data_IF_656003123251
#
_entry.id   IF_656003123251
#
_cell.length_a   1.000
_cell.length_b   1.000
_cell.length_c   1.000
_cell.angle_alpha   90.00
_cell.angle_beta   90.00
_cell.angle_gamma   90.00
#
_symmetry.space_group_name_H-M   'P 1'
#
loop_
_entity.id
_entity.type
_entity.pdbx_description
1 polymer ?
#
# COMPACT_ATOMS: atom_id res chain seq x y z
N UNK A 1 11.62 -9.54 1.17
CA UNK A 1 11.42 -8.57 1.86
C UNK A 1 10.29 -7.99 2.07
N UNK A 2 9.36 -8.00 3.44
CA UNK A 2 8.41 -8.05 3.56
C UNK A 2 8.41 -6.31 4.07
N UNK A 3 7.06 -6.21 3.38
CA UNK A 3 6.88 -4.26 3.57
C UNK A 3 5.54 -3.93 4.21
N UNK A 4 5.71 -3.38 5.45
CA UNK A 4 3.96 -3.01 5.69
C UNK A 4 3.84 -1.27 5.76
N UNK A 5 2.62 -0.72 5.42
CA UNK A 5 2.17 0.56 5.30
C UNK A 5 1.03 0.93 6.22
N UNK A 6 1.30 1.26 7.45
CA UNK A 6 0.22 2.06 8.21
C UNK A 6 -0.30 2.82 8.17
N UNK A 7 -1.65 3.18 7.86
CA UNK A 7 -1.77 4.71 7.32
C UNK A 7 -2.28 4.15 5.44
N UNK A 8 -2.54 3.51 5.09
CA UNK A 8 -2.23 2.96 3.47
C UNK A 8 -3.94 4.07 2.87
N UNK A 9 -4.95 4.00 3.65
CA UNK A 9 -6.21 4.76 3.31
C UNK A 9 -5.66 6.41 3.61
N UNK A 10 -4.79 6.63 3.85
CA UNK A 10 -4.29 8.31 4.04
C UNK A 10 -3.56 9.07 2.86
N UNK A 11 -3.16 10.19 2.58
CA UNK A 11 -2.78 11.11 1.39
C UNK A 11 -1.73 10.56 1.42
N UNK A 12 -0.33 10.38 2.65
CA UNK A 12 0.99 9.97 2.83
C UNK A 12 0.92 8.32 1.87
N UNK A 13 0.27 7.66 2.72
CA UNK A 13 0.11 6.12 2.71
C UNK A 13 -0.40 6.03 1.23
N UNK A 14 -1.10 6.54 0.69
CA UNK A 14 -1.45 6.37 -1.35
C UNK A 14 0.09 7.10 -1.96
N UNK A 15 0.53 7.86 -1.64
CA UNK A 15 1.57 8.29 -1.96
C UNK A 15 2.51 7.40 -1.69
N UNK A 16 2.96 6.51 -1.06
CA UNK A 16 4.05 5.57 -0.48
C UNK A 16 3.62 4.62 -1.82
N UNK A 17 2.79 4.41 -1.93
CA UNK A 17 2.07 3.29 -2.98
C UNK A 17 2.46 3.19 -4.23
N UNK A 18 1.94 4.71 -4.60
CA UNK A 18 2.59 5.51 -6.02
C UNK A 18 4.09 5.32 -5.95
N UNK A 19 4.57 5.77 -5.24
CA UNK A 19 6.36 5.79 -5.38
C UNK A 19 6.91 4.14 -5.30
N UNK A 20 6.36 3.22 -4.71
CA UNK A 20 6.41 2.21 -4.69
C UNK A 20 6.43 1.26 -5.83
N UNK A 21 5.63 1.61 -6.27
CA UNK A 21 5.16 1.24 -7.68
C UNK A 21 5.98 1.72 -8.94
N UNK A 22 6.30 3.00 -8.87
CA UNK A 22 6.70 3.63 -10.17
C UNK A 22 8.36 3.24 -9.94
N UNK A 23 8.86 3.11 -8.58
CA UNK A 23 10.07 2.44 -8.43
C UNK A 23 10.53 1.18 -8.65
N UNK A 24 10.00 0.48 -8.81
CA UNK A 24 9.76 -1.23 -8.99
C UNK A 24 10.48 -1.36 -8.02
N UNK A 25 9.83 -0.96 -6.74
CA UNK A 25 10.67 -1.44 -5.17
C UNK A 25 10.57 -3.26 -4.77
N UNK A 26 12.03 -3.28 -4.77
CA UNK A 26 12.24 -4.82 -4.50
C UNK A 26 11.51 -5.32 -3.53
N UNK A 27 10.77 -6.23 -3.25
CA UNK A 27 9.63 -6.52 -2.15
C UNK A 27 9.07 -7.96 -2.52
N UNK A 28 8.97 -8.61 -1.43
CA UNK A 28 8.10 -10.10 -1.89
C UNK A 28 6.80 -10.11 -1.65
N UNK A 29 6.22 -9.05 -0.26
CA UNK A 29 4.63 -8.96 -0.14
C UNK A 29 4.84 -7.33 0.60
N UNK A 30 3.60 -6.83 0.32
CA UNK A 30 3.35 -5.62 0.80
C UNK A 30 1.90 -6.21 1.86
N UNK A 31 1.65 -5.47 2.95
CA UNK A 31 0.93 -5.67 3.76
C UNK A 31 -0.04 -3.97 4.09
N UNK A 32 -1.05 -3.56 3.64
CA UNK A 32 -1.97 -2.74 4.00
C UNK A 32 -2.71 -2.34 5.28
N UNK A 33 -2.12 -1.74 6.44
CA UNK A 33 -3.18 -1.07 7.35
C UNK A 33 -3.68 -0.09 7.00
N UNK A 34 -4.74 -0.35 8.25
CA UNK A 34 -5.38 1.22 8.40
C UNK A 34 -6.44 1.12 9.48
N UNK A 35 -7.48 2.22 9.75
CA UNK A 35 -8.45 2.06 10.96
C UNK A 35 -9.35 1.05 10.73
N UNK A 36 -10.11 0.50 11.38
CA UNK A 36 -11.64 -0.06 11.39
C UNK A 36 -12.43 0.73 10.07
N UNK A 37 -12.21 1.97 10.10
CA UNK A 37 -13.22 2.83 8.63
C UNK A 37 -12.97 2.33 7.38
N UNK A 38 -11.40 1.80 7.65
CA UNK A 38 -11.12 1.76 6.13
C UNK A 38 -10.44 0.22 6.05
N UNK A 39 -11.17 -0.65 6.99
CA UNK A 39 -10.59 -2.27 6.68
C UNK A 39 -12.05 -2.76 5.47
N UNK A 40 -11.22 -3.59 5.19
CA UNK A 40 -11.51 -4.59 3.98
C UNK A 40 -11.66 -3.25 2.29
N UNK A 41 -11.38 -2.62 2.66
CA UNK A 41 -10.57 -1.53 1.30
C UNK A 41 -9.19 -1.75 0.49
N UNK A 42 -9.72 -2.14 -1.16
CA UNK A 42 -9.21 -2.48 -1.99
C UNK A 42 -8.54 -1.35 -2.42
N UNK A 43 -6.75 -1.21 -2.65
CA UNK A 43 -6.18 -0.45 -3.54
C UNK A 43 -5.18 -1.02 -4.57
N UNK A 44 -5.58 -0.31 -5.78
CA UNK A 44 -4.82 -1.13 -6.78
C UNK A 44 -3.37 -0.49 -6.45
N UNK A 45 -2.28 -1.44 -6.84
CA UNK A 45 -0.73 -1.49 -6.52
C UNK A 45 -0.36 -2.57 -7.60
N UNK A 46 0.64 -1.52 -8.58
CA UNK A 46 1.40 -2.33 -10.04
C UNK A 46 -0.10 -3.19 -10.36
N UNK A 47 -1.18 -2.59 -11.26
CA UNK A 47 -2.19 -3.24 -12.20
C UNK A 47 -2.76 -4.34 -11.23
N UNK A 48 -3.06 -5.09 -9.77
CA UNK A 48 -3.35 -5.89 -9.11
C UNK A 48 -4.20 -5.03 -7.92
N UNK A 49 -5.69 -6.08 -7.81
CA UNK A 49 -6.35 -5.07 -6.81
C UNK A 49 -6.64 -6.26 -5.81
#
# INVERSE_FOLDING_TARGET
>A
MKVAIVGASGAVGQEFLRVLAERNFPMTELALFGSSRSAGKVYDFRGQN
#
